data_IF_015718995776
#
_entry.id   IF_015718995776
#
_cell.length_a   1.000
_cell.length_b   1.000
_cell.length_c   1.000
_cell.angle_alpha   90.00
_cell.angle_beta   90.00
_cell.angle_gamma   90.00
#
_symmetry.space_group_name_H-M   'P 1'
#
loop_
_entity.id
_entity.type
_entity.pdbx_description
1 polymer ?
#
# COMPACT_ATOMS: atom_id res chain seq x y z
N UNK A 1 -27.62 13.70 25.32
CA UNK A 1 -26.65 12.75 24.77
C UNK A 1 -25.17 13.67 25.14
N UNK A 2 -23.91 12.23 26.01
CA UNK A 2 -22.66 13.39 26.05
C UNK A 2 -22.11 12.94 24.82
N UNK A 3 -21.14 14.13 24.78
CA UNK A 3 -20.11 13.93 23.21
C UNK A 3 -19.50 12.73 23.41
N UNK A 4 -19.36 12.17 22.55
CA UNK A 4 -18.87 10.79 22.54
C UNK A 4 -17.13 11.43 21.96
N UNK A 5 -16.29 10.62 22.16
CA UNK A 5 -14.93 10.66 22.16
C UNK A 5 -14.54 11.01 20.35
N UNK A 6 -15.88 10.69 19.73
CA UNK A 6 -15.25 11.57 18.21
C UNK A 6 -15.40 12.34 18.35
N UNK A 7 -16.90 13.27 19.03
CA UNK A 7 -17.36 14.61 18.37
C UNK A 7 -16.21 15.91 19.05
N UNK A 8 -15.32 15.25 19.84
CA UNK A 8 -13.96 16.44 20.06
C UNK A 8 -12.89 16.06 19.00
N UNK A 9 -13.06 15.20 17.73
CA UNK A 9 -11.73 15.57 17.04
C UNK A 9 -12.27 17.24 15.86
N UNK A 10 -11.16 17.70 15.77
CA UNK A 10 -11.34 18.72 14.72
C UNK A 10 -11.84 18.48 13.70
N UNK A 11 -11.84 17.91 13.26
CA UNK A 11 -12.82 16.84 11.67
C UNK A 11 -13.61 16.06 11.86
N UNK A 12 -14.48 15.72 11.82
CA UNK A 12 -15.48 15.00 12.21
C UNK A 12 -15.56 13.81 11.48
N UNK A 13 -15.69 12.39 12.33
CA UNK A 13 -15.64 11.32 11.38
C UNK A 13 -16.92 10.41 11.07
N UNK A 14 -16.94 10.49 10.04
CA UNK A 14 -17.58 9.51 9.46
C UNK A 14 -17.06 7.74 9.17
N UNK A 15 -17.44 6.91 10.03
CA UNK A 15 -16.94 5.52 10.01
C UNK A 15 -17.59 4.87 8.95
N UNK A 16 -16.92 3.74 8.54
CA UNK A 16 -17.71 2.54 7.45
C UNK A 16 -16.49 1.53 7.99
N UNK A 17 -17.43 0.21 8.35
CA UNK A 17 -16.49 -1.00 8.36
C UNK A 17 -16.75 -1.81 7.23
N UNK A 18 -15.66 -2.07 6.33
CA UNK A 18 -15.47 -2.72 5.19
C UNK A 18 -14.62 -3.65 5.06
N UNK A 19 -15.46 -5.25 4.82
CA UNK A 19 -13.91 -6.38 4.73
C UNK A 19 -13.41 -6.41 3.06
N UNK A 20 -12.03 -5.69 2.72
CA UNK A 20 -11.48 -5.90 2.12
C UNK A 20 -10.71 -7.08 1.32
N UNK A 21 -10.98 -8.41 2.55
CA UNK A 21 -10.67 -9.38 1.80
C UNK A 21 -12.04 -10.09 0.61
N UNK A 22 -13.09 -9.03 0.78
CA UNK A 22 -14.24 -9.76 0.49
C UNK A 22 -14.55 -9.54 -0.89
N UNK A 23 -14.77 -9.99 -2.16
CA UNK A 23 -14.24 -9.38 -3.52
C UNK A 23 -15.56 -8.57 -3.83
N UNK A 24 -17.00 -8.75 -3.15
CA UNK A 24 -17.95 -7.67 -3.40
C UNK A 24 -17.93 -6.54 -2.85
N UNK A 25 -16.81 -6.40 -1.96
CA UNK A 25 -16.22 -5.09 -1.38
C UNK A 25 -15.62 -4.08 -1.81
N UNK A 26 -14.89 -4.55 -3.39
CA UNK A 26 -14.75 -3.64 -4.17
C UNK A 26 -15.86 -3.18 -4.97
N UNK A 27 -16.82 -3.52 -5.07
CA UNK A 27 -18.14 -2.61 -6.38
C UNK A 27 -18.36 -1.83 -5.22
N UNK A 28 -18.44 -2.02 -3.94
CA UNK A 28 -19.15 -1.29 -2.91
C UNK A 28 -18.33 -0.17 -2.40
N UNK A 29 -16.82 -0.37 -2.40
CA UNK A 29 -16.26 1.00 -1.63
C UNK A 29 -16.28 1.75 -2.79
N UNK A 30 -16.39 1.18 -4.09
CA UNK A 30 -16.97 2.28 -5.68
C UNK A 30 -18.11 2.96 -5.51
N UNK A 31 -18.82 2.09 -5.63
CA UNK A 31 -20.60 3.22 -4.99
C UNK A 31 -20.52 4.19 -3.82
N UNK A 32 -20.26 3.60 -2.90
CA UNK A 32 -19.95 4.26 -1.64
C UNK A 32 -19.17 5.49 -1.02
N UNK A 33 -17.95 4.99 -1.47
CA UNK A 33 -16.71 6.00 -1.28
C UNK A 33 -16.25 6.55 -2.54
N UNK A 34 -15.85 5.65 -3.65
CA UNK A 34 -14.86 6.78 -4.25
C UNK A 34 -16.39 7.62 -5.33
N UNK A 35 -16.90 6.72 -5.55
CA UNK A 35 -18.44 7.35 -6.60
C UNK A 35 -18.93 8.50 -5.65
N UNK A 36 -18.83 8.61 -4.79
CA UNK A 36 -20.13 10.21 -3.38
C UNK A 36 -19.21 10.92 -2.78
N UNK A 37 -17.53 10.61 -3.44
CA UNK A 37 -16.45 11.44 -2.24
C UNK A 37 -16.78 12.74 -3.12
N UNK A 38 -16.93 14.11 -2.52
CA UNK A 38 -17.41 15.54 -2.85
C UNK A 38 -15.81 15.54 -3.15
N UNK A 39 -14.60 15.26 -3.39
CA UNK A 39 -13.70 15.75 -2.86
C UNK A 39 -12.50 14.77 -3.48
N UNK A 40 -10.83 14.90 -3.09
CA UNK A 40 -10.02 14.11 -3.58
C UNK A 40 -9.90 13.14 -2.35
N UNK A 41 -9.68 11.33 -2.39
CA UNK A 41 -9.74 10.73 -1.76
C UNK A 41 -8.12 10.51 -1.44
N UNK A 42 -7.90 10.41 -0.28
CA UNK A 42 -6.71 9.81 0.61
C UNK A 42 -6.83 8.33 0.81
N UNK A 43 -5.77 7.64 0.27
CA UNK A 43 -5.58 5.99 1.11
C UNK A 43 -4.62 6.19 1.85
N UNK A 44 -4.82 6.02 3.30
CA UNK A 44 -4.39 5.90 4.65
C UNK A 44 -3.98 3.83 4.72
N UNK A 45 -3.14 3.37 4.33
CA UNK A 45 -3.31 1.76 4.02
C UNK A 45 -1.83 1.14 5.17
N UNK A 46 -2.66 1.45 6.14
CA UNK A 46 -1.33 1.06 7.40
C UNK A 46 -1.98 -0.89 7.67
N UNK A 47 -0.94 -1.33 8.19
CA UNK A 47 -1.32 -3.09 8.71
C UNK A 47 -2.11 -3.02 7.87
N UNK A 48 -2.06 -2.93 6.98
CA UNK A 48 -2.62 -4.31 5.64
C UNK A 48 -1.44 -5.57 4.78
N UNK A 49 -2.01 -6.52 5.94
CA UNK A 49 -1.16 -7.72 6.26
C UNK A 49 -1.52 -8.82 4.83
N UNK A 50 -0.59 -8.71 4.34
CA UNK A 50 -0.41 -9.79 2.83
C UNK A 50 -1.16 -9.09 2.06
N UNK A 51 -1.69 -10.09 1.23
CA UNK A 51 -1.93 -9.48 -0.34
C UNK A 51 -3.20 -8.48 -0.26
N UNK A 52 -3.49 -8.06 1.17
CA UNK A 52 -4.71 -6.89 1.62
C UNK A 52 -3.78 -5.59 0.73
N UNK A 53 -2.27 -5.49 1.13
CA UNK A 53 -1.03 -4.68 0.60
C UNK A 53 -1.82 -4.55 -0.78
N UNK A 54 -2.03 -5.30 -2.11
CA UNK A 54 -2.42 -5.19 -3.32
C UNK A 54 -3.83 -4.63 -3.41
N UNK A 55 -4.46 -4.65 -2.73
CA UNK A 55 -5.77 -3.86 -2.54
C UNK A 55 -5.83 -2.72 -2.62
N UNK A 56 -4.54 -2.36 -1.80
CA UNK A 56 -4.88 -0.79 -1.54
C UNK A 56 -3.87 -0.06 -2.97
N UNK A 57 -3.02 -0.89 -3.45
CA UNK A 57 -2.45 -0.25 -4.72
C UNK A 57 -3.31 -0.39 -5.63
N UNK A 58 -4.01 -1.75 -5.78
CA UNK A 58 -5.10 -1.92 -7.17
C UNK A 58 -6.39 -0.21 -6.61
N UNK A 59 -6.84 -0.17 -5.65
CA UNK A 59 -7.44 0.86 -5.33
C UNK A 59 -6.47 2.46 -6.13
N UNK A 60 -5.96 2.54 -5.94
CA UNK A 60 -5.04 4.01 -5.77
C UNK A 60 -4.80 4.12 -7.73
N UNK A 61 -5.16 2.50 -8.68
CA UNK A 61 -4.80 2.49 -9.26
C UNK A 61 -5.94 3.00 -10.52
N UNK A 62 -7.14 1.71 -9.96
CA UNK A 62 -8.35 1.73 -10.45
C UNK A 62 -9.42 3.09 -10.26
N UNK A 63 -9.23 3.74 -9.61
CA UNK A 63 -9.55 5.32 -9.11
C UNK A 63 -8.97 6.42 -9.55
N UNK A 64 -8.13 6.83 -10.91
CA UNK A 64 -7.54 7.70 -11.28
C UNK A 64 -7.89 8.86 -10.59
N UNK A 65 -8.92 9.67 -11.15
CA UNK A 65 -9.74 10.73 -10.93
C UNK A 65 -10.07 11.29 -9.71
N UNK A 66 -10.22 9.99 -9.08
CA UNK A 66 -10.82 10.27 -7.67
C UNK A 66 -9.58 10.14 -6.30
N UNK A 67 -9.26 9.36 -6.67
CA UNK A 67 -8.05 8.87 -5.50
C UNK A 67 -6.42 9.74 -5.99
N UNK A 68 -6.08 10.41 -5.00
CA UNK A 68 -5.21 11.27 -5.52
C UNK A 68 -3.90 11.16 -4.73
N UNK A 69 -3.67 10.24 -2.95
CA UNK A 69 -2.76 10.29 -2.68
C UNK A 69 -3.14 8.32 -2.08
N UNK A 70 -1.86 7.76 -2.13
CA UNK A 70 -1.55 6.88 -1.07
C UNK A 70 -0.56 6.50 -0.46
N UNK A 71 -0.62 6.14 0.65
CA UNK A 71 0.54 6.30 1.74
C UNK A 71 0.48 4.55 2.27
N UNK A 72 1.30 3.76 1.91
CA UNK A 72 0.80 2.23 2.16
C UNK A 72 2.17 1.63 2.94
N UNK A 73 2.02 0.92 4.03
CA UNK A 73 2.76 0.35 5.20
C UNK A 73 2.17 -0.92 5.17
N UNK A 74 3.23 -2.17 4.30
CA UNK A 74 2.49 -3.14 4.71
C UNK A 74 3.34 -3.95 5.61
N UNK A 75 2.52 -4.42 6.56
CA UNK A 75 2.81 -5.26 7.76
C UNK A 75 3.30 -6.51 8.09
N UNK A 76 2.59 -7.64 6.72
CA UNK A 76 2.45 -8.73 6.64
C UNK A 76 3.23 -9.12 5.61
N UNK A 77 4.04 -10.39 5.46
CA UNK A 77 4.32 -10.56 4.10
C UNK A 77 2.96 -11.69 3.88
N UNK A 78 2.73 -11.99 2.28
CA UNK A 78 1.62 -12.87 2.16
C UNK A 78 2.21 -14.36 2.34
N UNK A 79 0.79 -14.94 2.73
CA UNK A 79 1.10 -16.49 3.15
C UNK A 79 1.76 -17.86 2.27
N UNK A 80 2.52 -18.48 2.79
CA UNK A 80 2.99 -19.93 1.63
C UNK A 80 1.90 -20.32 1.41
N UNK A 81 0.51 -20.38 1.71
CA UNK A 81 -0.23 -21.16 0.60
C UNK A 81 -0.32 -20.26 -0.62
N UNK A 82 -0.04 -19.19 -0.66
CA UNK A 82 0.00 -19.02 -2.08
C UNK A 82 1.11 -19.47 -3.34
N UNK A 83 2.13 -19.58 -2.58
CA UNK A 83 3.81 -20.15 -2.88
C UNK A 83 3.62 -21.66 -3.45
N UNK A 84 2.87 -22.26 -1.93
CA UNK A 84 2.93 -23.42 -2.26
C UNK A 84 1.85 -23.82 -3.69
N UNK A 85 0.69 -23.04 -4.32
CA UNK A 85 0.17 -22.76 -4.87
C UNK A 85 0.31 -22.74 -6.27
N UNK A 86 1.84 -21.79 -6.19
CA UNK A 86 2.87 -21.68 -7.62
C UNK A 86 1.80 -20.34 -8.54
N UNK A 87 1.07 -19.40 -7.10
CA UNK A 87 0.52 -18.40 -7.84
C UNK A 87 1.65 -17.34 -8.49
N UNK A 88 0.86 -16.65 -9.48
CA UNK A 88 1.66 -15.46 -9.84
C UNK A 88 0.67 -14.14 -9.51
N UNK A 89 1.45 -12.80 -9.06
CA UNK A 89 0.30 -12.03 -8.45
C UNK A 89 0.76 -11.42 -9.55
N UNK A 90 -0.45 -9.92 -9.87
CA UNK A 90 -0.58 -9.25 -10.49
C UNK A 90 -1.14 -7.95 -9.92
N UNK A 91 -0.51 -6.84 -10.12
CA UNK A 91 -1.03 -5.50 -9.53
C UNK A 91 -0.76 -4.37 -11.02
N UNK A 92 -2.05 -3.51 -11.37
CA UNK A 92 -0.98 -2.72 -12.41
C UNK A 92 -0.69 -3.58 -13.32
N UNK A 93 0.60 -3.18 -14.20
CA UNK A 93 1.36 -3.36 -15.17
C UNK A 93 2.51 -4.23 -14.57
N UNK A 94 2.39 -5.01 -13.35
CA UNK A 94 3.50 -5.27 -12.48
C UNK A 94 3.15 -6.82 -12.65
N UNK A 95 4.22 -7.68 -12.71
CA UNK A 95 3.26 -9.19 -12.17
C UNK A 95 4.65 -10.01 -11.44
N UNK A 96 4.62 -10.60 -10.57
CA UNK A 96 5.92 -11.41 -10.05
C UNK A 96 4.98 -12.61 -9.39
N UNK A 97 6.13 -13.59 -9.41
CA UNK A 97 5.85 -15.11 -8.51
C UNK A 97 5.72 -14.64 -7.26
N UNK A 98 4.31 -15.52 -6.68
CA UNK A 98 4.20 -15.21 -5.06
C UNK A 98 5.26 -16.03 -4.48
N UNK A 99 6.03 -16.78 -4.41
CA UNK A 99 7.49 -17.61 -3.75
C UNK A 99 8.72 -16.62 -3.46
N UNK A 100 8.46 -15.26 -4.53
CA UNK A 100 9.23 -14.46 -4.37
C UNK A 100 9.66 -13.82 -3.04
N UNK A 101 8.04 -13.41 -2.50
CA UNK A 101 7.69 -12.42 -1.49
C UNK A 101 6.48 -13.39 -0.45
N UNK A 102 6.10 -14.67 -0.43
CA UNK A 102 5.67 -15.37 0.85
C UNK A 102 6.42 -15.65 1.49
N UNK A 103 5.99 -15.94 2.75
CA UNK A 103 6.71 -16.52 4.18
C UNK A 103 6.09 -17.00 5.05
N UNK A 104 6.43 -17.95 5.93
CA UNK A 104 5.99 -18.49 7.05
C UNK A 104 5.92 -17.45 8.48
N UNK A 105 4.76 -17.63 8.68
CA UNK A 105 4.34 -16.46 10.12
C UNK A 105 3.20 -15.92 9.79
N UNK A 106 2.75 -15.02 11.00
CA UNK A 106 1.86 -14.12 10.96
C UNK A 106 2.16 -13.91 12.46
N UNK A 107 1.63 -12.72 12.52
CA UNK A 107 1.15 -12.08 14.23
C UNK A 107 -0.12 -12.44 14.59
N UNK A 108 -0.58 -12.64 15.88
CA UNK A 108 -2.06 -13.09 16.55
C UNK A 108 -1.65 -12.17 17.69
N UNK A 109 -2.63 -11.16 17.64
CA UNK A 109 -2.92 -9.99 18.55
C UNK A 109 -1.33 -9.10 18.17
N UNK A 110 -0.12 -9.04 19.34
CA UNK A 110 0.83 -8.37 19.09
C UNK A 110 1.76 -9.34 19.16
N UNK A 111 1.84 -10.42 19.29
CA UNK A 111 2.63 -11.42 18.92
C UNK A 111 2.96 -11.97 17.36
N UNK A 112 4.27 -12.01 17.05
CA UNK A 112 4.79 -13.11 16.09
C UNK A 112 5.06 -14.54 16.37
N UNK A 113 4.62 -15.05 15.29
CA UNK A 113 4.54 -16.57 15.02
C UNK A 113 5.26 -16.77 13.97
N UNK A 114 6.33 -17.59 13.86
CA UNK A 114 6.64 -17.77 12.65
C UNK A 114 8.77 -17.59 12.55
N UNK A 115 9.28 -17.89 11.80
CA UNK A 115 10.81 -17.78 11.44
C UNK A 115 11.23 -16.15 12.41
N UNK A 116 12.59 -15.87 12.70
CA UNK A 116 12.96 -14.70 13.50
C UNK A 116 12.59 -13.94 12.46
N UNK A 117 12.10 -12.48 12.69
CA UNK A 117 11.55 -11.49 11.89
C UNK A 117 12.96 -10.88 10.73
N UNK A 118 14.55 -10.97 11.52
CA UNK A 118 15.14 -10.63 10.61
C UNK A 118 15.83 -11.48 9.24
N UNK A 119 14.99 -12.80 9.57
CA UNK A 119 15.78 -13.95 8.18
C UNK A 119 13.79 -13.83 6.75
N UNK A 120 13.25 -12.40 7.34
CA UNK A 120 12.21 -12.04 6.63
C UNK A 120 12.72 -10.92 6.09
N UNK A 121 13.69 -10.11 6.25
CA UNK A 121 14.14 -8.29 5.54
C UNK A 121 13.87 -8.88 4.36
N UNK A 122 14.83 -9.40 3.97
CA UNK A 122 15.22 -9.79 2.09
C UNK A 122 13.80 -10.06 1.42
N UNK A 123 12.81 -10.66 2.20
CA UNK A 123 11.58 -10.71 1.42
C UNK A 123 10.33 -9.44 1.89
N UNK A 124 10.45 -8.71 2.76
CA UNK A 124 9.83 -7.67 2.93
C UNK A 124 10.57 -6.78 1.85
N UNK A 125 11.78 -6.34 1.69
CA UNK A 125 12.58 -5.49 0.78
C UNK A 125 11.98 -5.86 -0.38
N UNK A 126 11.57 -6.97 -1.39
CA UNK A 126 11.23 -7.27 -2.17
C UNK A 126 9.40 -7.23 -2.02
N UNK A 127 8.96 -7.60 -1.41
CA UNK A 127 7.46 -7.00 -1.35
C UNK A 127 7.13 -5.35 -1.43
N UNK A 128 7.84 -4.53 -0.93
CA UNK A 128 7.82 -3.10 -1.01
C UNK A 128 8.34 -2.97 -2.46
N UNK A 129 9.24 -3.48 -3.02
CA UNK A 129 9.54 -3.14 -4.07
C UNK A 129 8.27 -3.64 -5.52
N UNK A 130 7.66 -4.54 -5.48
CA UNK A 130 6.80 -5.20 -6.07
C UNK A 130 5.79 -4.33 -5.66
N UNK A 131 5.14 -3.66 -5.06
CA UNK A 131 4.05 -3.33 -4.18
C UNK A 131 4.36 -1.49 -4.74
N UNK A 132 5.60 -1.24 -4.97
CA UNK A 132 6.03 0.32 -5.63
C UNK A 132 6.18 -0.06 -7.04
N UNK A 133 6.61 -1.44 -7.33
CA UNK A 133 6.23 -1.06 -9.08
C UNK A 133 4.73 -1.08 -9.77
N UNK A 134 3.96 -2.24 -8.69
CA UNK A 134 3.01 -2.02 -9.49
C UNK A 134 1.81 -0.67 -8.76
N UNK A 135 2.32 0.16 -8.43
CA UNK A 135 1.91 2.02 -8.47
C UNK A 135 1.91 2.04 -9.73
N UNK A 136 0.99 2.40 -10.16
CA UNK A 136 0.37 2.39 -11.59
C UNK A 136 0.49 4.99 -11.78
N UNK A 137 1.46 5.24 -12.57
CA UNK A 137 1.20 6.49 -12.63
C UNK A 137 0.37 7.22 -13.47
N UNK A 138 -0.03 5.86 -14.76
CA UNK A 138 -0.53 6.16 -15.99
C UNK A 138 0.55 7.30 -17.21
N UNK A 139 1.19 6.70 -18.11
CA UNK A 139 2.72 7.08 -18.70
C UNK A 139 3.55 5.83 -19.51
N UNK A 140 4.05 6.12 -20.15
CA UNK A 140 4.86 5.59 -21.23
C UNK A 140 6.48 5.76 -20.34
N UNK A 141 6.64 6.81 -20.07
CA UNK A 141 7.85 7.70 -20.08
C UNK A 141 7.97 8.42 -18.95
N UNK A 142 9.15 7.83 -17.99
CA UNK A 142 9.25 9.00 -16.57
C UNK A 142 10.62 8.75 -16.30
N UNK A 143 11.25 9.69 -15.45
CA UNK A 143 12.34 10.48 -15.79
C UNK A 143 12.71 9.77 -14.05
N UNK A 144 13.99 8.50 -13.93
CA UNK A 144 14.61 8.68 -13.34
C UNK A 144 15.64 9.52 -12.05
N UNK A 145 15.19 9.74 -11.59
CA UNK A 145 16.18 11.03 -10.73
C UNK A 145 16.27 10.28 -9.26
N UNK A 146 17.03 9.35 -9.05
CA UNK A 146 17.58 9.00 -7.68
C UNK A 146 18.61 10.14 -6.98
N UNK A 147 17.80 10.52 -5.85
CA UNK A 147 18.20 11.84 -4.69
C UNK A 147 19.12 10.76 -4.09
N UNK A 148 20.24 10.43 -3.53
CA UNK A 148 21.05 9.52 -2.38
C UNK A 148 21.76 11.01 -1.64
N UNK A 149 20.62 11.43 -0.54
CA UNK A 149 20.84 12.29 0.73
C UNK A 149 20.79 11.73 2.00
N UNK A 150 22.07 10.46 2.54
CA UNK A 150 22.24 9.97 4.24
C UNK A 150 20.70 9.19 5.18
N UNK A 151 19.34 9.33 3.90
CA UNK A 151 18.31 8.83 4.33
C UNK A 151 17.87 7.82 3.57
N UNK A 152 17.41 6.46 3.59
CA UNK A 152 17.27 5.79 2.50
C UNK A 152 15.89 6.09 1.33
N UNK A 153 15.93 7.31 1.17
CA UNK A 153 14.62 7.51 0.61
C UNK A 153 14.94 7.42 -1.23
N UNK A 154 14.11 6.59 -2.03
CA UNK A 154 14.09 6.33 -3.10
C UNK A 154 12.90 6.98 -3.67
N UNK A 155 13.21 8.45 -4.32
CA UNK A 155 12.20 9.29 -4.98
C UNK A 155 12.24 9.02 -6.44
N UNK A 156 11.43 8.42 -7.27
CA UNK A 156 11.34 8.18 -8.40
C UNK A 156 10.25 8.24 -9.24
N UNK A 157 9.67 8.98 -10.26
CA UNK A 157 8.79 8.78 -11.43
C UNK A 157 7.92 10.03 -11.05
N UNK A 158 8.22 11.22 -11.55
CA UNK A 158 7.25 12.03 -12.18
C UNK A 158 6.87 11.70 -13.44
N UNK A 159 5.75 11.75 -13.94
CA UNK A 159 5.71 11.83 -15.46
C UNK A 159 6.12 13.03 -16.28
N UNK A 160 6.44 13.50 -17.82
CA UNK A 160 6.77 14.53 -18.21
C UNK A 160 6.43 15.74 -17.20
N UNK A 161 4.97 15.84 -17.04
CA UNK A 161 4.56 17.43 -16.57
C UNK A 161 4.84 17.70 -15.02
N UNK A 162 5.30 16.42 -14.06
CA UNK A 162 5.22 16.66 -12.69
C UNK A 162 3.98 16.65 -12.17
N UNK A 163 2.75 15.85 -12.72
CA UNK A 163 1.85 15.70 -12.28
C UNK A 163 1.47 14.63 -10.94
N UNK A 164 2.34 13.61 -11.35
CA UNK A 164 2.23 12.35 -10.80
C UNK A 164 3.49 11.75 -10.47
N UNK A 165 3.47 11.71 -9.02
CA UNK A 165 4.85 10.95 -8.24
C UNK A 165 4.20 9.44 -7.38
N UNK A 166 5.68 9.32 -7.09
CA UNK A 166 5.90 7.72 -6.09
C UNK A 166 7.30 7.68 -5.60
N UNK A 167 7.08 7.37 -3.93
CA UNK A 167 8.39 7.36 -3.23
C UNK A 167 8.17 6.09 -2.67
N UNK A 168 9.28 5.74 -2.30
CA UNK A 168 9.92 4.59 -1.39
C UNK A 168 10.91 5.22 -0.09
N UNK A 169 10.44 5.03 0.88
CA UNK A 169 11.03 5.81 2.14
C UNK A 169 11.02 4.84 2.90
N UNK A 170 12.47 4.41 3.48
CA UNK A 170 12.74 3.38 4.58
C UNK A 170 12.81 4.32 5.75
N UNK A 171 11.86 4.41 6.97
CA UNK A 171 11.74 4.79 8.28
C UNK A 171 12.59 3.65 8.92
N UNK A 172 13.99 3.68 9.32
CA UNK A 172 14.92 2.63 10.27
C UNK A 172 13.83 2.88 11.57
N UNK A 173 13.14 2.39 12.19
CA UNK A 173 13.21 2.32 13.62
C UNK A 173 13.82 1.25 14.48
N UNK A 174 13.57 0.94 15.47
CA UNK A 174 14.81 -0.28 16.36
C UNK A 174 13.83 -0.84 16.39
N UNK A 175 14.26 -2.29 15.95
CA UNK A 175 13.28 -3.64 16.37
C UNK A 175 12.26 -3.91 15.07
N UNK A 176 12.35 -3.51 14.20
CA UNK A 176 11.63 -4.38 13.04
C UNK A 176 11.97 -3.56 11.95
N UNK A 177 12.04 -5.23 10.52
CA UNK A 177 11.84 -4.85 9.60
C UNK A 177 11.23 -4.59 8.41
N UNK A 178 10.27 -3.81 9.13
CA UNK A 178 8.89 -2.95 8.20
C UNK A 178 9.02 -1.38 7.99
N UNK A 179 10.16 -1.09 7.48
CA UNK A 179 10.53 0.46 7.70
C UNK A 179 9.88 1.17 6.20
N UNK A 180 9.73 0.54 5.59
CA UNK A 180 9.32 0.81 3.98
C UNK A 180 8.08 1.42 3.98
N UNK A 181 7.51 2.33 3.90
CA UNK A 181 6.83 2.95 2.95
C UNK A 181 6.63 3.11 1.72
N UNK A 182 5.21 2.90 1.03
CA UNK A 182 5.41 3.17 -0.61
C UNK A 182 3.95 4.39 -0.39
N UNK A 183 4.75 5.54 -0.87
CA UNK A 183 4.10 6.57 -1.61
C UNK A 183 3.66 6.88 -2.36
N UNK A 184 2.39 7.35 -2.94
CA UNK A 184 2.16 7.94 -4.35
C UNK A 184 1.14 8.98 -4.21
N UNK A 185 1.66 9.99 -5.37
CA UNK A 185 0.38 11.13 -5.00
C UNK A 185 0.42 11.38 -6.96
N UNK A 186 -0.99 12.13 -7.03
CA UNK A 186 -1.01 12.33 -8.40
C UNK A 186 -2.19 13.84 -8.23
N UNK A 187 -1.71 14.96 -8.90
CA UNK A 187 -2.10 15.87 -8.89
C UNK A 187 -3.87 15.93 -9.58
N UNK A 188 -4.52 16.77 -9.02
CA UNK A 188 -6.05 16.93 -9.83
C UNK A 188 -5.71 17.23 -11.19
N UNK A 189 -5.99 16.58 -12.72
CA UNK A 189 -6.14 16.81 -13.79
C UNK A 189 -7.31 17.73 -13.90
#
# INVERSE_FOLDING_TARGET
PLPTYFDTWPIHLHTSKQDLKQKCTKRQMKKFIFDRAPGPVLILAVHLCGVLSLRAVEMFNDYPDTVQFLALKPCCLPPMAYANRGDVFEIGRHSFDSSDVCAAGRFRGKRWYGPPRWHLEGRFEKWSEHLFAGVDLGGSDYVHETTSKNVTSQRLYKDTNGNRAKIKETVQLDGGYQNTYVIAERLPS
#
